data_IF_475942317600
#
_entry.id   IF_475942317600
#
_cell.length_a   1.000
_cell.length_b   1.000
_cell.length_c   1.000
_cell.angle_alpha   90.00
_cell.angle_beta   90.00
_cell.angle_gamma   90.00
#
_symmetry.space_group_name_H-M   'P 1'
#
loop_
_entity.id
_entity.type
_entity.pdbx_description
1 polymer ?
#
# COMPACT_ATOMS: atom_id res chain seq x y z
N UNK A 1 -44.92 26.49 -37.55
CA UNK A 1 -44.60 27.29 -37.98
C UNK A 1 -43.29 27.80 -37.68
N UNK A 2 -42.65 28.20 -39.11
CA UNK A 2 -41.36 27.70 -39.15
C UNK A 2 -40.45 28.57 -38.86
N UNK A 3 -39.36 29.23 -37.63
CA UNK A 3 -38.63 30.31 -37.93
C UNK A 3 -36.80 29.42 -37.80
N UNK A 4 -36.29 30.32 -38.68
CA UNK A 4 -34.89 29.31 -39.07
C UNK A 4 -33.90 30.33 -37.70
N UNK A 5 -32.49 29.60 -38.27
CA UNK A 5 -31.21 30.28 -37.42
C UNK A 5 -30.73 31.23 -38.02
N UNK A 6 -30.34 32.36 -37.71
CA UNK A 6 -29.98 33.68 -38.08
C UNK A 6 -28.65 32.65 -37.85
N UNK A 7 -27.84 33.20 -39.06
CA UNK A 7 -26.63 33.04 -39.29
C UNK A 7 -26.01 34.37 -38.90
N UNK A 8 -25.45 34.72 -38.05
CA UNK A 8 -24.59 36.13 -38.11
C UNK A 8 -22.56 36.13 -38.19
N UNK A 9 -22.88 35.33 -38.92
CA UNK A 9 -21.33 35.65 -39.53
C UNK A 9 -20.33 36.79 -39.63
N UNK A 10 -19.97 37.32 -38.23
CA UNK A 10 -18.81 38.38 -38.21
C UNK A 10 -17.70 37.96 -38.79
N UNK A 11 -18.03 38.41 -40.05
CA UNK A 11 -16.35 38.85 -40.95
C UNK A 11 -15.19 39.56 -40.28
N UNK A 12 -14.68 39.52 -39.48
CA UNK A 12 -13.87 40.31 -39.13
C UNK A 12 -12.70 40.56 -40.13
N UNK A 13 -12.38 41.47 -41.06
CA UNK A 13 -11.51 42.37 -42.05
C UNK A 13 -10.27 42.54 -41.61
N UNK A 14 -9.53 41.34 -41.37
CA UNK A 14 -8.34 41.74 -41.20
C UNK A 14 -7.48 43.07 -41.83
N UNK A 15 -7.43 44.21 -41.66
CA UNK A 15 -7.01 45.49 -42.22
C UNK A 15 -4.95 45.06 -41.98
N UNK A 16 -4.36 44.47 -43.13
CA UNK A 16 -3.14 44.16 -43.04
C UNK A 16 -2.25 45.81 -42.32
N UNK A 17 -1.54 44.63 -41.51
CA UNK A 17 -0.76 45.55 -40.78
C UNK A 17 0.73 45.67 -41.70
N UNK A 18 0.93 46.85 -42.19
CA UNK A 18 2.02 47.85 -42.80
C UNK A 18 3.29 46.37 -42.54
N UNK A 19 3.51 45.99 -43.53
CA UNK A 19 5.09 44.78 -43.63
C UNK A 19 6.39 44.90 -43.33
N UNK A 20 6.75 45.85 -42.59
CA UNK A 20 8.18 46.39 -42.17
C UNK A 20 8.34 45.49 -40.97
N UNK A 21 7.67 44.60 -39.76
CA UNK A 21 7.93 44.29 -38.94
C UNK A 21 8.17 43.05 -38.63
N UNK A 22 7.60 42.54 -39.64
CA UNK A 22 8.24 40.46 -39.42
C UNK A 22 9.30 40.12 -40.22
N UNK A 23 10.17 41.16 -40.46
CA UNK A 23 10.96 40.82 -41.48
C UNK A 23 12.13 40.88 -40.07
N UNK A 24 12.19 41.77 -39.34
CA UNK A 24 13.68 41.93 -38.36
C UNK A 24 13.47 40.82 -37.26
N UNK A 25 12.63 40.40 -36.98
CA UNK A 25 12.71 38.79 -35.92
C UNK A 25 13.26 37.54 -37.02
N UNK A 26 13.05 37.06 -38.38
CA UNK A 26 14.01 36.11 -38.80
C UNK A 26 15.47 36.58 -39.01
N UNK A 27 15.73 37.93 -39.29
CA UNK A 27 17.52 38.09 -39.36
C UNK A 27 17.98 37.89 -37.96
N UNK A 28 17.75 37.59 -36.82
CA UNK A 28 18.25 37.22 -35.88
C UNK A 28 18.80 35.37 -35.55
N UNK A 29 20.06 35.21 -35.24
CA UNK A 29 20.84 34.28 -35.33
C UNK A 29 19.87 33.59 -34.62
N UNK A 30 19.76 31.83 -34.60
CA UNK A 30 19.15 30.92 -34.41
C UNK A 30 19.48 30.56 -32.68
N UNK A 31 20.43 30.96 -32.12
CA UNK A 31 20.76 31.32 -30.59
C UNK A 31 20.10 32.27 -30.05
N UNK A 32 21.18 33.46 -30.65
CA UNK A 32 19.95 34.95 -29.82
C UNK A 32 18.48 34.54 -29.74
N UNK A 33 17.99 33.99 -30.79
CA UNK A 33 16.64 33.35 -30.79
C UNK A 33 15.77 32.48 -29.45
N UNK A 34 16.60 31.52 -29.19
CA UNK A 34 16.88 30.33 -28.20
C UNK A 34 17.15 31.15 -27.18
N UNK A 35 18.05 31.88 -26.85
CA UNK A 35 18.06 32.95 -25.71
C UNK A 35 16.96 33.82 -25.45
N UNK A 36 16.25 34.51 -26.05
CA UNK A 36 15.16 35.14 -25.83
C UNK A 36 13.97 33.95 -25.82
N UNK A 37 13.77 33.41 -26.50
CA UNK A 37 13.13 31.58 -25.54
C UNK A 37 13.20 31.51 -24.33
N UNK A 38 14.22 31.20 -24.23
CA UNK A 38 14.53 30.55 -22.79
C UNK A 38 14.06 31.89 -21.73
N UNK A 39 14.41 33.06 -21.81
CA UNK A 39 13.54 34.04 -21.09
C UNK A 39 12.27 33.83 -20.87
N UNK A 40 11.54 33.60 -22.28
CA UNK A 40 10.21 33.70 -21.91
C UNK A 40 9.75 32.04 -21.45
N UNK A 41 10.40 31.12 -21.59
CA UNK A 41 9.89 29.94 -20.73
C UNK A 41 10.26 30.13 -19.45
N UNK A 42 11.66 30.93 -19.15
CA UNK A 42 11.79 30.99 -17.79
C UNK A 42 10.30 31.68 -16.91
N UNK A 43 9.17 33.00 -17.87
CA UNK A 43 8.57 33.69 -17.39
C UNK A 43 7.26 32.62 -17.16
N UNK A 44 7.01 31.97 -18.41
CA UNK A 44 5.96 31.21 -18.42
C UNK A 44 6.46 30.03 -18.83
N UNK A 45 6.68 28.98 -18.44
CA UNK A 45 7.16 27.76 -18.51
C UNK A 45 6.07 26.77 -19.33
N UNK A 46 5.05 27.28 -19.92
CA UNK A 46 4.47 26.53 -20.93
C UNK A 46 4.65 27.27 -22.61
N UNK A 47 4.86 28.45 -22.32
CA UNK A 47 5.76 29.13 -23.25
C UNK A 47 6.13 28.23 -24.83
N UNK A 48 6.94 27.07 -24.90
CA UNK A 48 7.69 26.54 -25.65
C UNK A 48 6.80 25.88 -26.98
N UNK A 49 4.61 26.42 -25.88
CA UNK A 49 3.69 25.38 -26.82
C UNK A 49 3.14 26.69 -27.72
N UNK A 50 3.31 27.68 -26.85
CA UNK A 50 3.11 29.08 -27.75
C UNK A 50 3.80 29.66 -29.04
N UNK A 51 5.00 28.89 -28.59
CA UNK A 51 6.10 29.77 -29.34
C UNK A 51 6.23 29.39 -30.53
N UNK A 52 5.71 27.92 -30.89
CA UNK A 52 5.60 26.90 -32.15
C UNK A 52 4.41 26.93 -32.93
N UNK A 53 3.39 27.77 -32.09
CA UNK A 53 2.16 28.26 -32.99
C UNK A 53 3.23 29.84 -34.25
N UNK A 54 3.39 30.24 -33.94
CA UNK A 54 3.77 31.65 -34.65
C UNK A 54 4.32 31.20 -35.73
N UNK A 55 5.17 30.30 -36.24
CA UNK A 55 5.84 30.02 -37.58
C UNK A 55 6.10 28.39 -37.75
N UNK A 56 6.30 27.99 -38.86
CA UNK A 56 7.19 26.85 -39.14
C UNK A 56 8.99 26.33 -38.63
N UNK A 57 9.27 27.84 -38.87
CA UNK A 57 10.83 28.32 -38.39
C UNK A 57 11.05 28.27 -36.58
N UNK A 58 10.21 29.11 -36.00
CA UNK A 58 10.10 29.43 -34.80
C UNK A 58 9.69 27.32 -33.73
N UNK A 59 8.32 26.79 -34.23
CA UNK A 59 8.26 25.44 -34.27
C UNK A 59 9.28 24.30 -34.18
N UNK A 60 10.83 24.79 -35.34
CA UNK A 60 11.61 23.60 -35.78
C UNK A 60 12.45 24.06 -34.60
N UNK A 61 12.86 25.40 -34.23
CA UNK A 61 13.36 25.95 -33.18
C UNK A 61 13.39 25.49 -31.84
N UNK A 62 12.36 25.62 -31.51
CA UNK A 62 11.65 25.28 -30.52
C UNK A 62 11.48 23.61 -29.91
N UNK A 63 11.47 23.09 -31.21
CA UNK A 63 11.58 21.01 -31.14
C UNK A 63 12.78 20.98 -31.30
N UNK A 64 13.81 21.57 -31.76
CA UNK A 64 15.28 21.19 -31.72
C UNK A 64 16.44 21.38 -30.59
N UNK A 65 15.60 22.69 -30.01
CA UNK A 65 16.19 23.33 -28.77
C UNK A 65 15.51 22.13 -27.44
N UNK A 66 16.49 21.34 -26.53
CA UNK A 66 15.94 20.91 -25.61
C UNK A 66 16.30 21.85 -23.92
N UNK A 67 16.91 22.82 -24.20
CA UNK A 67 16.76 23.78 -22.62
C UNK A 67 15.45 24.55 -22.61
N UNK A 68 14.74 24.66 -23.97
CA UNK A 68 13.60 24.97 -23.75
C UNK A 68 12.86 24.13 -23.00
N UNK A 69 12.71 22.84 -22.76
CA UNK A 69 11.87 22.12 -22.06
C UNK A 69 11.96 21.50 -20.92
N UNK A 70 13.14 22.20 -20.29
CA UNK A 70 13.86 21.78 -18.93
C UNK A 70 12.77 22.56 -18.23
N UNK A 71 12.00 22.84 -17.81
CA UNK A 71 10.95 23.47 -16.89
C UNK A 71 9.49 22.97 -17.10
N UNK A 72 9.68 22.06 -16.15
CA UNK A 72 7.79 21.01 -16.73
C UNK A 72 6.90 21.35 -15.38
N UNK A 73 6.24 22.66 -15.87
CA UNK A 73 4.90 22.96 -15.25
C UNK A 73 4.07 22.04 -14.94
N UNK A 74 3.24 21.63 -13.36
CA UNK A 74 2.28 20.87 -12.98
C UNK A 74 1.28 21.72 -12.44
N UNK A 75 0.11 21.63 -12.68
CA UNK A 75 -0.91 22.45 -11.85
C UNK A 75 -1.86 21.69 -12.60
N UNK A 76 -2.50 21.45 -11.00
CA UNK A 76 -3.91 21.10 -10.70
C UNK A 76 -5.24 21.51 -11.21
N UNK A 77 -5.13 22.77 -11.75
CA UNK A 77 -6.19 24.20 -12.23
C UNK A 77 -6.24 22.96 -13.28
N UNK A 78 -5.32 23.09 -14.24
CA UNK A 78 -5.72 22.33 -15.49
C UNK A 78 -6.62 21.09 -15.76
N UNK A 79 -6.52 20.29 -14.23
CA UNK A 79 -8.04 19.40 -14.47
C UNK A 79 -7.61 18.08 -14.87
N UNK A 80 -7.85 16.99 -15.18
CA UNK A 80 -7.47 15.84 -15.33
C UNK A 80 -6.53 15.83 -17.27
N UNK A 81 -6.09 17.20 -17.47
CA UNK A 81 -5.56 16.96 -18.71
C UNK A 81 -4.67 16.21 -18.70
N UNK A 82 -4.27 15.31 -19.74
CA UNK A 82 -3.27 14.72 -20.11
C UNK A 82 -1.88 14.49 -19.44
N UNK A 83 -1.79 14.85 -18.45
CA UNK A 83 -0.43 14.45 -17.61
C UNK A 83 0.63 13.52 -18.13
N UNK A 84 0.37 12.45 -18.34
CA UNK A 84 1.21 11.38 -19.56
C UNK A 84 1.24 12.01 -20.66
N UNK A 85 0.64 12.41 -21.27
CA UNK A 85 0.73 13.01 -22.55
C UNK A 85 2.17 13.92 -22.53
N UNK A 86 2.02 15.21 -21.64
CA UNK A 86 2.81 16.02 -21.28
C UNK A 86 3.95 15.40 -21.15
N UNK A 87 3.87 14.53 -20.01
CA UNK A 87 5.40 13.85 -19.87
C UNK A 87 5.81 13.11 -20.81
N UNK A 88 5.13 12.40 -21.29
CA UNK A 88 5.95 11.78 -22.43
C UNK A 88 7.03 12.58 -23.78
N UNK A 89 6.22 14.15 -23.61
CA UNK A 89 6.43 15.39 -24.75
C UNK A 89 7.51 15.71 -23.87
N UNK A 90 7.42 16.45 -22.58
CA UNK A 90 8.70 17.43 -22.04
C UNK A 90 9.92 16.14 -21.65
N UNK A 91 9.95 14.92 -21.19
CA UNK A 91 10.98 13.88 -20.99
C UNK A 91 11.16 13.71 -22.31
N UNK A 92 10.68 13.59 -23.29
CA UNK A 92 11.57 13.41 -24.80
C UNK A 92 11.92 14.49 -25.01
N UNK A 93 11.55 15.39 -25.19
CA UNK A 93 12.20 17.17 -25.57
C UNK A 93 13.65 17.59 -24.51
N UNK A 94 13.31 17.36 -23.60
CA UNK A 94 14.21 18.33 -22.53
C UNK A 94 15.37 16.98 -22.60
N UNK A 95 15.46 15.40 -23.46
CA UNK A 95 17.15 14.97 -23.89
C UNK A 95 17.80 15.70 -24.62
N UNK A 96 19.40 15.51 -24.15
CA UNK A 96 19.53 14.76 -23.21
C UNK A 96 19.79 15.19 -22.13
N UNK A 97 19.17 16.45 -21.14
CA UNK A 97 19.45 17.23 -20.28
C UNK A 97 18.56 16.70 -19.07
N UNK A 98 18.96 16.97 -17.93
CA UNK A 98 18.35 17.06 -16.68
C UNK A 98 17.21 17.99 -17.10
N UNK A 99 15.46 18.17 -16.50
CA UNK A 99 14.86 18.90 -16.23
C UNK A 99 14.29 18.97 -14.78
N UNK A 100 13.19 20.60 -14.54
CA UNK A 100 13.46 20.69 -12.86
C UNK A 100 11.11 20.49 -12.87
N UNK A 101 10.96 19.91 -12.33
CA UNK A 101 9.51 19.77 -11.50
C UNK A 101 9.19 20.93 -10.89
N UNK A 102 8.72 21.93 -11.25
CA UNK A 102 7.51 22.77 -10.82
C UNK A 102 6.03 22.60 -10.27
N UNK A 103 5.54 22.29 -9.42
CA UNK A 103 4.07 21.42 -9.03
C UNK A 103 3.38 22.84 -7.95
N UNK A 104 2.79 23.27 -8.91
CA UNK A 104 1.59 24.02 -8.13
C UNK A 104 0.15 23.10 -7.95
N UNK A 105 0.04 22.34 -6.85
CA UNK A 105 -0.88 21.48 -6.79
C UNK A 105 -2.14 21.87 -4.54
N UNK A 106 -2.77 22.84 -5.40
CA UNK A 106 -3.73 23.41 -4.29
C UNK A 106 -4.16 22.29 -3.74
N UNK A 107 -4.85 20.83 -3.78
CA UNK A 107 -5.29 19.72 -3.59
C UNK A 107 -4.34 18.52 -3.46
N UNK A 108 -4.04 17.87 -2.56
CA UNK A 108 -3.35 16.96 -1.69
C UNK A 108 -3.34 16.14 -2.81
N UNK A 109 -4.46 15.45 -2.85
CA UNK A 109 -4.76 14.60 -3.82
C UNK A 109 -4.47 14.32 -4.92
N UNK A 110 -4.46 15.64 -5.98
CA UNK A 110 -4.06 15.51 -7.08
C UNK A 110 -2.54 15.65 -7.55
N UNK A 111 -1.58 15.64 -6.03
CA UNK A 111 0.43 15.59 -6.33
C UNK A 111 0.81 14.26 -6.88
N UNK A 112 0.40 12.90 -6.65
CA UNK A 112 0.62 11.83 -6.68
C UNK A 112 0.34 11.34 -8.37
N UNK A 113 -0.93 11.89 -8.42
CA UNK A 113 -1.43 12.06 -10.22
C UNK A 113 -0.51 12.59 -11.36
N UNK A 114 -0.17 13.57 -10.68
CA UNK A 114 0.51 14.86 -11.58
C UNK A 114 2.00 14.15 -11.92
N UNK A 115 2.80 13.65 -10.54
CA UNK A 115 3.98 13.57 -10.81
C UNK A 115 4.37 11.97 -11.02
N UNK A 116 3.01 11.34 -11.08
CA UNK A 116 3.54 9.77 -11.10
C UNK A 116 4.03 9.53 -12.60
N UNK A 117 3.58 9.96 -13.42
CA UNK A 117 4.37 9.75 -14.96
C UNK A 117 5.67 10.36 -14.74
N UNK A 118 6.10 11.08 -14.59
CA UNK A 118 7.37 11.50 -14.18
C UNK A 118 8.78 10.59 -13.90
N UNK A 119 8.05 9.58 -12.84
CA UNK A 119 8.71 8.98 -11.39
C UNK A 119 9.56 7.83 -12.62
N UNK A 120 9.50 7.48 -13.54
CA UNK A 120 9.75 6.64 -14.75
C UNK A 120 11.14 7.06 -15.15
N UNK A 121 11.35 8.20 -15.35
CA UNK A 121 12.65 8.77 -15.23
C UNK A 121 13.40 10.05 -14.35
N UNK A 122 13.04 9.60 -12.92
CA UNK A 122 13.34 10.53 -11.72
C UNK A 122 14.87 10.73 -11.72
N UNK A 123 15.46 9.83 -12.42
CA UNK A 123 17.18 10.26 -12.33
C UNK A 123 17.76 11.15 -13.34
N UNK A 124 16.62 11.97 -14.46
CA UNK A 124 16.80 12.96 -14.99
C UNK A 124 16.20 14.14 -14.15
N UNK A 125 16.19 14.38 -13.37
CA UNK A 125 15.27 15.36 -12.50
C UNK A 125 16.73 16.17 -11.95
N UNK A 126 16.01 17.54 -12.26
CA UNK A 126 17.30 18.30 -11.84
C UNK A 126 17.02 18.70 -10.20
N UNK A 127 15.84 19.98 -10.77
CA UNK A 127 15.26 20.27 -9.11
C UNK A 127 13.51 19.28 -9.29
N UNK A 128 13.06 19.74 -7.30
CA UNK A 128 11.76 19.56 -7.59
C UNK A 128 11.33 20.51 -6.57
N UNK A 129 9.99 21.34 -7.09
CA UNK A 129 9.55 22.07 -6.47
C UNK A 129 8.33 22.34 -6.01
N UNK A 130 8.01 22.40 -4.82
CA UNK A 130 6.66 22.55 -4.66
C UNK A 130 6.15 23.82 -4.23
N UNK A 131 5.45 24.61 -5.01
CA UNK A 131 4.64 25.81 -4.90
C UNK A 131 3.46 25.74 -3.83
N UNK A 132 3.58 26.30 -2.66
CA UNK A 132 2.65 26.67 -2.04
C UNK A 132 1.90 27.74 -1.67
N UNK A 133 1.15 28.21 -0.83
CA UNK A 133 0.49 29.10 -0.59
C UNK A 133 1.16 30.52 -0.39
N UNK A 134 2.40 30.12 0.44
CA UNK A 134 3.28 30.82 1.95
C UNK A 134 4.64 30.43 1.33
N UNK A 135 5.13 29.13 0.37
CA UNK A 135 6.58 28.82 0.57
C UNK A 135 6.77 27.97 -0.65
N UNK A 136 8.07 28.49 -1.34
CA UNK A 136 8.82 27.71 -2.29
C UNK A 136 9.75 26.43 -1.50
N UNK A 137 9.20 25.35 -1.34
CA UNK A 137 10.49 24.09 -1.07
C UNK A 137 10.63 23.59 -2.22
N UNK A 138 12.10 23.31 -2.02
CA UNK A 138 13.13 22.69 -3.25
C UNK A 138 12.92 20.86 -2.39
N UNK A 139 12.26 20.10 -2.79
CA UNK A 139 12.53 19.13 -1.60
C UNK A 139 13.46 17.93 -1.98
N UNK A 140 14.44 17.96 -3.71
CA UNK A 140 15.15 17.68 -3.64
C UNK A 140 16.96 18.65 -3.78
N UNK A 141 17.82 18.53 -3.22
CA UNK A 141 18.64 18.79 -2.76
C UNK A 141 19.68 18.58 -4.01
N UNK A 142 20.54 19.42 -4.43
CA UNK A 142 21.50 18.92 -5.91
C UNK A 142 22.52 17.65 -5.67
N UNK A 143 22.85 17.31 -4.56
CA UNK A 143 23.57 16.10 -3.79
C UNK A 143 22.89 15.00 -4.01
N UNK A 144 21.40 14.87 -4.21
CA UNK A 144 20.47 13.84 -3.74
C UNK A 144 20.10 13.40 -5.28
N UNK A 145 20.90 11.61 -5.41
CA UNK A 145 20.31 10.94 -6.51
C UNK A 145 19.48 9.73 -5.92
N UNK A 146 18.04 9.99 -6.62
CA UNK A 146 17.00 9.61 -7.14
C UNK A 146 17.31 8.75 -8.44
N UNK A 147 17.29 7.43 -8.26
CA UNK A 147 16.80 6.54 -9.38
C UNK A 147 15.38 5.71 -9.50
N UNK A 148 15.16 5.24 -10.68
CA UNK A 148 13.84 4.28 -10.15
C UNK A 148 14.56 3.45 -9.71
N UNK A 149 15.49 2.50 -9.75
CA UNK A 149 16.01 1.76 -8.99
C UNK A 149 15.97 1.70 -7.05
N UNK A 150 16.38 3.18 -7.27
CA UNK A 150 16.51 3.18 -5.51
C UNK A 150 15.07 3.91 -4.96
N UNK A 151 14.44 4.40 -5.29
CA UNK A 151 12.75 5.03 -4.81
C UNK A 151 11.56 3.47 -4.91
N UNK A 152 11.39 2.88 -3.74
CA UNK A 152 10.86 1.66 -3.93
C UNK A 152 9.52 2.05 -3.38
N UNK A 153 9.92 2.49 -1.76
CA UNK A 153 8.89 2.88 -0.96
C UNK A 153 8.05 3.85 -1.17
N UNK A 154 6.76 4.10 -1.56
CA UNK A 154 5.53 5.17 -1.19
C UNK A 154 4.82 4.75 0.00
N UNK A 155 4.69 5.93 0.79
CA UNK A 155 3.98 5.92 2.18
C UNK A 155 3.05 6.53 1.97
N UNK A 156 1.75 6.63 2.27
CA UNK A 156 0.52 7.86 2.24
C UNK A 156 0.03 7.78 3.92
N UNK A 157 0.20 8.57 3.79
CA UNK A 157 -0.40 9.43 5.38
C UNK A 157 -1.54 9.93 4.83
N UNK A 158 -2.83 9.32 5.18
CA UNK A 158 -4.10 9.87 4.66
C UNK A 158 -4.35 10.94 6.13
N UNK A 159 -4.97 12.28 5.94
CA UNK A 159 -4.96 13.15 7.13
C UNK A 159 -6.34 13.83 6.97
N UNK A 160 -7.06 14.42 7.50
CA UNK A 160 -7.98 15.41 7.69
C UNK A 160 -8.07 16.65 7.52
N UNK A 161 -8.00 17.64 6.86
CA UNK A 161 -7.73 18.96 6.41
C UNK A 161 -8.38 19.93 7.86
N UNK A 162 -10.05 19.48 7.99
CA UNK A 162 -10.78 20.37 8.80
C UNK A 162 -10.18 20.70 10.04
N UNK A 163 -9.86 19.97 11.08
CA UNK A 163 -9.42 19.68 12.35
C UNK A 163 -7.33 19.81 12.78
N UNK A 164 -6.52 20.08 12.04
CA UNK A 164 -5.43 20.19 12.18
C UNK A 164 -5.38 21.45 11.56
N UNK A 165 -4.62 22.67 12.59
CA UNK A 165 -4.16 23.51 11.80
C UNK A 165 -2.63 22.67 11.47
N UNK A 166 -2.50 22.45 10.02
CA UNK A 166 -1.60 21.97 9.74
C UNK A 166 -0.52 23.23 10.52
N UNK A 167 1.02 22.92 10.17
CA UNK A 167 1.68 23.57 10.43
C UNK A 167 2.45 24.11 9.23
N UNK A 168 2.19 25.61 9.12
CA UNK A 168 2.28 25.75 7.36
C UNK A 168 3.44 25.47 7.20
N UNK A 169 4.19 24.55 7.77
CA UNK A 169 5.92 24.70 7.77
C UNK A 169 6.13 22.84 7.18
N UNK A 170 4.88 22.48 7.14
CA UNK A 170 5.35 20.80 6.96
C UNK A 170 4.98 20.32 5.13
N UNK A 171 6.22 20.34 4.61
CA UNK A 171 5.59 19.86 3.03
C UNK A 171 4.80 18.39 3.12
N UNK A 172 4.42 18.54 2.25
CA UNK A 172 2.86 17.56 1.59
C UNK A 172 3.71 16.27 0.90
N UNK A 173 4.67 16.50 0.32
CA UNK A 173 5.33 15.25 -0.24
C UNK A 173 6.99 15.52 0.63
N UNK A 174 7.80 14.66 0.45
CA UNK A 174 9.37 14.50 0.84
C UNK A 174 9.62 13.23 0.17
N UNK A 175 11.25 13.20 0.05
CA UNK A 175 11.62 12.43 -0.39
C UNK A 175 12.82 11.63 1.40
N UNK A 176 12.79 10.78 1.30
CA UNK A 176 13.28 10.60 2.39
C UNK A 176 14.33 9.17 2.68
N UNK A 177 15.11 8.65 2.99
CA UNK A 177 15.82 7.31 2.43
C UNK A 177 15.23 6.31 4.12
N UNK A 178 14.82 5.12 3.62
CA UNK A 178 13.98 3.75 4.70
C UNK A 178 14.53 4.17 6.20
N UNK A 179 15.99 3.97 6.10
CA UNK A 179 17.03 3.88 7.46
C UNK A 179 18.19 4.69 7.46
N UNK A 180 18.22 5.13 8.16
CA UNK A 180 20.02 5.97 8.55
C UNK A 180 20.99 5.16 8.21
N UNK A 181 21.12 3.96 7.83
CA UNK A 181 22.10 3.15 7.38
C UNK A 181 22.23 3.13 5.98
N UNK A 182 21.03 3.05 5.39
CA UNK A 182 20.60 2.50 4.02
C UNK A 182 20.56 3.68 2.96
N UNK A 183 21.34 3.95 2.30
CA UNK A 183 21.65 5.20 1.35
C UNK A 183 20.64 4.96 -0.14
N UNK A 184 20.47 3.54 0.03
CA UNK A 184 20.44 3.05 -1.56
C UNK A 184 18.53 2.79 -1.60
N UNK A 185 17.75 2.89 -0.79
CA UNK A 185 16.38 2.92 -0.49
C UNK A 185 15.99 3.76 -0.84
N UNK A 186 15.07 4.28 -0.89
CA UNK A 186 14.19 6.04 -0.64
C UNK A 186 12.41 5.60 -0.34
N UNK A 187 12.18 6.22 0.38
CA UNK A 187 10.46 6.30 0.30
C UNK A 187 9.66 7.86 0.02
N UNK A 188 9.17 7.63 -0.99
CA UNK A 188 8.18 9.19 -1.07
C UNK A 188 7.29 9.00 -0.17
N UNK A 189 7.18 10.31 0.68
CA UNK A 189 6.01 10.04 1.79
C UNK A 189 5.06 11.39 0.72
N UNK A 190 3.86 10.75 1.14
CA UNK A 190 2.49 12.04 0.81
C UNK A 190 1.66 12.19 1.96
N UNK A 191 1.36 13.24 1.87
CA UNK A 191 0.00 13.68 2.79
C UNK A 191 -1.38 14.31 2.19
N UNK A 192 -1.85 12.78 2.38
CA UNK A 192 -3.19 12.95 1.64
C UNK A 192 -4.84 13.00 2.15
N UNK A 193 -5.75 13.34 1.91
CA UNK A 193 -7.56 13.46 2.61
C UNK A 193 -7.67 12.74 1.70
N UNK A 194 -7.22 11.78 0.39
CA UNK A 194 -8.13 10.51 0.09
C UNK A 194 -7.03 9.65 -0.93
N UNK A 195 -7.10 8.24 -1.28
CA UNK A 195 -6.26 7.80 -1.56
C UNK A 195 -6.90 8.31 -3.42
N UNK A 196 -5.91 8.31 -4.44
CA UNK A 196 -6.11 8.73 -5.80
C UNK A 196 -6.79 7.72 -6.58
N UNK A 197 -7.38 8.11 -7.74
CA UNK A 197 -7.90 7.05 -8.40
C UNK A 197 -7.07 6.30 -9.29
N UNK A 198 -7.17 5.02 -9.54
CA UNK A 198 -6.23 4.30 -10.26
C UNK A 198 -6.40 5.02 -11.54
N UNK A 199 -7.64 5.33 -12.30
CA UNK A 199 -7.76 6.06 -13.55
C UNK A 199 -6.72 7.04 -13.38
N UNK A 200 -6.28 7.94 -12.83
CA UNK A 200 -5.53 9.16 -12.64
C UNK A 200 -3.89 8.70 -12.77
N UNK A 201 -3.51 7.21 -12.26
CA UNK A 201 -2.28 6.72 -11.89
C UNK A 201 -1.69 5.86 -13.34
N UNK A 202 -0.80 6.36 -13.67
CA UNK A 202 -0.04 5.69 -14.45
C UNK A 202 0.28 3.78 -13.88
N UNK A 203 0.83 2.82 -14.39
CA UNK A 203 1.61 1.88 -13.81
C UNK A 203 2.90 2.46 -12.59
N UNK A 204 2.46 2.13 -11.26
CA UNK A 204 3.24 2.25 -10.37
C UNK A 204 4.42 1.65 -9.80
N UNK A 205 5.30 1.69 -9.90
CA UNK A 205 6.57 0.39 -9.41
C UNK A 205 7.02 0.17 -8.47
N UNK A 206 6.42 1.20 -7.30
CA UNK A 206 6.74 0.72 -5.87
C UNK A 206 6.83 -0.46 -5.76
N UNK A 207 7.64 -1.27 -4.65
CA UNK A 207 7.62 -2.40 -4.33
C UNK A 207 6.84 -2.48 -3.03
N UNK A 208 7.59 -1.62 -1.96
CA UNK A 208 6.91 -1.55 -0.73
C UNK A 208 5.58 -0.19 -1.06
N UNK A 209 4.27 -0.26 -0.14
CA UNK A 209 3.32 0.23 -0.24
C UNK A 209 2.65 0.65 1.21
N UNK A 210 2.86 1.78 1.77
CA UNK A 210 2.80 1.86 3.46
C UNK A 210 1.24 2.61 2.83
N UNK A 211 0.25 2.09 3.64
CA UNK A 211 -1.33 3.51 3.44
C UNK A 211 -1.29 3.11 5.49
N UNK A 212 -1.26 4.81 5.96
CA UNK A 212 -1.70 5.07 6.93
C UNK A 212 -2.73 6.25 7.48
N UNK A 213 -3.68 5.87 8.00
CA UNK A 213 -4.87 6.56 8.53
C UNK A 213 -4.31 7.49 9.83
N UNK A 214 -4.71 8.58 9.27
CA UNK A 214 -4.61 9.47 10.93
C UNK A 214 -5.16 9.33 11.91
N UNK A 215 -5.03 8.98 13.16
CA UNK A 215 -6.05 8.48 14.36
C UNK A 215 -7.29 9.32 14.85
N UNK A 216 -7.26 10.58 14.05
CA UNK A 216 -8.52 11.57 14.24
C UNK A 216 -10.04 11.18 13.58
N UNK A 217 -11.40 11.46 14.25
CA UNK A 217 -12.60 10.69 13.74
C UNK A 217 -12.93 11.56 12.70
N UNK A 218 -12.84 10.62 11.75
CA UNK A 218 -13.55 10.88 10.43
C UNK A 218 -13.43 10.49 9.09
N UNK A 219 -11.90 10.50 8.87
CA UNK A 219 -11.01 10.07 7.70
C UNK A 219 -10.56 9.03 7.77
N UNK A 220 -11.01 8.02 6.79
CA UNK A 220 -10.77 6.68 7.11
C UNK A 220 -10.61 6.12 5.03
N UNK A 221 -10.02 5.51 4.63
CA UNK A 221 -10.33 4.89 3.36
C UNK A 221 -10.84 3.87 3.25
N UNK A 222 -12.03 4.26 2.29
CA UNK A 222 -12.81 2.72 2.17
C UNK A 222 -11.99 1.77 1.64
N UNK A 223 -12.51 0.43 1.67
CA UNK A 223 -11.84 -0.72 1.14
C UNK A 223 -12.08 -0.84 -0.27
N UNK A 224 -12.44 -0.48 -0.74
CA UNK A 224 -13.05 -0.31 -2.30
C UNK A 224 -12.00 0.81 -3.15
N UNK A 225 -11.39 1.48 -2.17
CA UNK A 225 -10.56 2.94 -2.36
C UNK A 225 -9.50 2.43 -2.46
N UNK A 226 -9.07 1.78 -1.00
CA UNK A 226 -7.79 0.93 -1.30
C UNK A 226 -7.29 -0.11 -2.46
N UNK A 227 -8.39 -0.80 -2.12
CA UNK A 227 -8.03 -2.03 -2.84
C UNK A 227 -7.95 -1.52 -4.93
N UNK A 228 -9.34 -0.49 -5.26
CA UNK A 228 -8.55 -0.06 -6.16
C UNK A 228 -7.32 1.03 -6.53
N UNK A 229 -6.86 1.51 -5.73
CA UNK A 229 -5.31 2.01 -5.54
C UNK A 229 -3.92 0.75 -5.86
N UNK A 230 -4.27 -0.06 -5.10
CA UNK A 230 -3.23 -1.07 -5.27
C UNK A 230 -3.52 -1.70 -7.11
N UNK A 231 -4.70 -1.60 -7.55
CA UNK A 231 -4.44 -2.09 -9.07
C UNK A 231 -3.63 -1.24 -9.78
N UNK A 232 -2.70 -0.35 -9.51
CA UNK A 232 -2.19 0.68 -10.15
C UNK A 232 -0.23 -0.23 -9.88
N UNK A 233 -0.57 -0.33 -8.55
CA UNK A 233 0.87 -1.10 -8.18
C UNK A 233 1.16 -2.45 -8.63
N UNK A 234 1.48 -3.13 -9.39
CA UNK A 234 1.69 -4.40 -10.24
C UNK A 234 2.99 -5.33 -9.30
N UNK A 235 4.14 -4.05 -8.96
CA UNK A 235 4.82 -4.59 -9.02
C UNK A 235 5.38 -4.76 -7.11
N UNK A 236 4.30 -4.87 -6.61
CA UNK A 236 4.12 -4.57 -5.03
C UNK A 236 4.24 -5.76 -4.10
N UNK A 237 5.33 -5.91 -3.31
CA UNK A 237 6.24 -7.26 -2.76
C UNK A 237 5.80 -7.00 -1.18
N UNK A 238 5.79 -5.73 -1.23
CA UNK A 238 5.27 -5.55 0.68
C UNK A 238 3.83 -4.30 0.40
N UNK A 239 2.69 -4.82 1.22
CA UNK A 239 1.79 -3.83 1.49
C UNK A 239 1.62 -3.56 3.34
N UNK A 240 1.12 -2.55 3.31
CA UNK A 240 1.49 -2.12 4.95
C UNK A 240 0.43 -0.99 4.98
N UNK A 241 -1.00 -1.47 5.78
CA UNK A 241 -2.06 -0.83 6.48
C UNK A 241 -2.29 -1.01 7.78
N UNK A 242 -2.12 0.32 7.84
CA UNK A 242 -2.56 1.02 9.31
C UNK A 242 -4.09 1.93 9.25
N UNK A 243 -4.71 1.26 10.08
CA UNK A 243 -6.59 1.98 9.80
C UNK A 243 -6.51 2.96 11.29
N UNK A 244 -7.62 3.35 10.94
CA UNK A 244 -7.93 3.71 12.67
C UNK A 244 -9.47 2.95 12.64
N UNK A 245 -10.08 2.13 13.83
CA UNK A 245 -11.22 1.44 13.92
C UNK A 245 -12.25 2.33 14.16
N UNK A 246 -13.22 2.21 13.36
CA UNK A 246 -14.52 2.91 12.79
C UNK A 246 -15.89 2.18 12.32
N UNK A 247 -17.02 2.71 12.58
CA UNK A 247 -17.68 1.88 12.16
C UNK A 247 -17.90 2.79 10.82
N UNK A 248 -18.65 1.94 9.59
CA UNK A 248 -18.71 2.25 8.16
C UNK A 248 -19.90 1.21 7.35
N UNK A 249 -20.69 2.03 6.74
CA UNK A 249 -21.05 1.33 5.67
C UNK A 249 -19.91 0.56 4.83
N UNK A 250 -20.10 -0.92 4.33
CA UNK A 250 -19.69 -1.21 3.33
C UNK A 250 -20.14 -1.56 2.60
N UNK A 251 -19.11 -1.65 1.34
CA UNK A 251 -19.78 -2.01 0.10
C UNK A 251 -19.98 -3.77 -0.32
N UNK A 252 -21.24 -3.74 -0.52
CA UNK A 252 -21.47 -5.29 -0.96
C UNK A 252 -20.64 -5.94 -1.87
N UNK A 253 -19.55 -5.07 -2.96
CA UNK A 253 -19.10 -5.56 -3.86
C UNK A 253 -18.13 -4.96 -4.54
N UNK A 254 -17.02 -5.72 -3.30
CA UNK A 254 -15.52 -5.25 -3.83
C UNK A 254 -15.05 -5.92 -4.93
N UNK A 255 -13.70 -5.00 -5.15
CA UNK A 255 -13.41 -5.66 -6.81
C UNK A 255 -12.29 -6.55 -6.17
N UNK A 256 -12.08 -7.83 -6.61
CA UNK A 256 -10.88 -8.80 -6.64
C UNK A 256 -9.55 -7.88 -7.49
N UNK A 257 -8.44 -8.05 -6.11
CA UNK A 257 -7.27 -7.66 -6.73
C UNK A 257 -6.25 -8.67 -6.77
N UNK A 258 -5.58 -8.94 -8.39
CA UNK A 258 -4.51 -9.68 -8.30
C UNK A 258 -3.17 -8.99 -7.89
N UNK A 259 -3.02 -9.51 -6.64
CA UNK A 259 -0.88 -9.12 -6.27
C UNK A 259 -0.21 -9.67 -6.55
N UNK A 260 0.35 -10.16 -7.64
CA UNK A 260 1.31 -11.73 -8.32
C UNK A 260 2.23 -11.73 -7.11
N UNK A 261 3.16 -10.41 -6.62
CA UNK A 261 4.23 -9.85 -6.23
C UNK A 261 4.10 -10.03 -4.79
N UNK A 262 3.15 -9.66 -4.27
CA UNK A 262 2.98 -9.64 -2.69
C UNK A 262 3.41 -11.04 -1.87
N UNK A 263 4.27 -10.73 -1.13
CA UNK A 263 5.17 -11.22 -0.57
C UNK A 263 5.08 -11.20 1.13
N UNK A 264 4.92 -10.22 1.42
CA UNK A 264 4.00 -9.71 2.73
C UNK A 264 3.05 -8.36 2.93
N UNK A 265 2.09 -9.08 3.85
CA UNK A 265 1.04 -8.39 4.09
C UNK A 265 0.82 -7.59 5.75
N UNK A 266 1.10 -7.21 5.66
CA UNK A 266 0.25 -6.46 7.10
C UNK A 266 -0.61 -5.07 7.22
N UNK A 267 -1.20 -6.09 7.75
CA UNK A 267 -2.73 -5.27 8.22
C UNK A 267 -2.92 -5.10 9.79
N UNK A 268 -2.90 -3.50 10.04
CA UNK A 268 -3.10 -3.27 11.68
C UNK A 268 -4.22 -2.26 11.89
N UNK A 269 -4.73 -2.15 13.42
CA UNK A 269 -5.71 -1.59 13.61
C UNK A 269 -6.88 -0.78 12.83
N UNK A 270 -7.53 -2.37 11.46
CA UNK A 270 -8.85 -1.57 10.34
C UNK A 270 -9.55 -2.87 11.43
N UNK A 271 -10.92 -1.82 10.64
CA UNK A 271 -11.95 -2.57 11.16
C UNK A 271 -12.28 -3.49 9.70
N UNK A 272 -11.52 -3.39 8.20
CA UNK A 272 -11.97 -3.59 7.28
C UNK A 272 -10.99 -5.04 7.22
N UNK A 273 -10.39 -5.79 8.17
CA UNK A 273 -9.77 -6.53 7.73
C UNK A 273 -9.90 -7.72 6.73
N UNK A 274 -11.43 -8.44 7.15
CA UNK A 274 -12.37 -9.23 6.04
C UNK A 274 -12.28 -8.79 4.74
N UNK A 275 -13.01 -7.24 4.33
CA UNK A 275 -13.28 -7.02 2.84
C UNK A 275 -11.87 -7.27 2.03
N UNK A 276 -10.55 -6.73 2.91
CA UNK A 276 -9.46 -6.85 2.66
C UNK A 276 -9.06 -7.92 2.04
N UNK A 277 -8.55 -8.69 3.01
CA UNK A 277 -8.63 -10.38 3.03
C UNK A 277 -9.27 -11.38 1.94
N UNK A 278 -10.93 -10.90 2.06
CA UNK A 278 -11.83 -11.38 1.29
C UNK A 278 -11.18 -11.02 -0.31
N UNK A 279 -10.40 -9.61 -0.53
CA UNK A 279 -10.56 -9.61 -1.88
C UNK A 279 -9.13 -9.25 -3.02
N UNK A 280 -8.30 -9.96 -1.68
CA UNK A 280 -6.73 -10.31 -2.39
C UNK A 280 -6.93 -11.35 -3.27
N UNK A 281 -5.56 -11.53 -4.26
CA UNK A 281 -5.52 -12.50 -4.86
C UNK A 281 -3.51 -12.40 -4.86
N UNK A 282 -2.96 -13.13 -3.78
CA UNK A 282 -1.97 -13.16 -3.67
C UNK A 282 -1.18 -14.45 -3.51
N UNK A 283 -0.82 -15.10 -4.81
CA UNK A 283 -0.25 -16.23 -4.87
C UNK A 283 1.10 -17.12 -4.44
N UNK A 284 1.55 -15.93 -3.79
CA UNK A 284 3.05 -15.78 -3.55
C UNK A 284 3.17 -15.31 -2.44
N UNK A 285 2.30 -14.80 -1.49
CA UNK A 285 2.34 -14.49 -0.14
C UNK A 285 2.75 -15.30 0.50
N UNK A 286 3.66 -14.95 1.66
CA UNK A 286 4.86 -15.65 2.66
C UNK A 286 4.28 -15.08 4.04
N UNK A 287 4.55 -13.68 4.12
CA UNK A 287 4.26 -13.13 5.43
C UNK A 287 3.05 -12.40 5.55
N UNK A 288 2.25 -12.86 6.77
CA UNK A 288 1.25 -12.47 7.06
C UNK A 288 0.65 -11.98 8.14
N UNK A 289 1.07 -10.29 8.66
CA UNK A 289 0.79 -10.16 10.08
C UNK A 289 -0.33 -9.52 10.21
N UNK A 290 -1.24 -9.34 11.37
CA UNK A 290 -2.31 -9.08 11.73
C UNK A 290 -2.20 -8.46 12.97
N UNK A 291 -2.37 -7.16 12.71
CA UNK A 291 -2.43 -6.58 14.53
C UNK A 291 -3.20 -5.63 14.93
N UNK A 292 -3.37 -5.70 16.13
CA UNK A 292 -4.87 -4.60 16.50
C UNK A 292 -6.29 -4.83 15.78
N UNK A 293 -6.99 -5.68 15.43
CA UNK A 293 -7.71 -6.21 15.16
C UNK A 293 -9.22 -6.43 15.37
N UNK A 294 -9.00 -6.69 16.76
CA UNK A 294 -9.98 -6.81 17.66
C UNK A 294 -10.73 -5.76 17.86
N UNK A 295 -11.75 -5.14 17.83
CA UNK A 295 -13.17 -4.04 18.20
C UNK A 295 -14.56 -5.03 19.20
N UNK A 296 -14.53 -3.58 19.70
CA UNK A 296 -16.00 -3.92 21.15
C UNK A 296 -16.98 -3.62 20.38
N UNK A 297 -17.21 -3.37 19.32
CA UNK A 297 -18.18 -2.93 18.90
C UNK A 297 -18.93 -3.84 17.40
N UNK A 298 -20.63 -4.06 17.15
CA UNK A 298 -20.48 -4.84 16.05
C UNK A 298 -20.27 -4.63 14.63
N UNK A 299 -19.96 -5.03 13.71
CA UNK A 299 -19.29 -4.94 12.62
C UNK A 299 -20.54 -4.94 11.99
N UNK A 300 -21.12 -3.67 10.91
CA UNK A 300 -22.43 -4.14 10.04
C UNK A 300 -22.61 -4.95 9.09
N UNK A 301 -21.58 -6.05 8.85
CA UNK A 301 -21.86 -6.71 7.72
C UNK A 301 -22.38 -7.67 7.73
N UNK A 302 -23.62 -8.29 7.25
CA UNK A 302 -24.46 -9.52 6.93
C UNK A 302 -23.73 -9.96 6.05
N UNK A 303 -22.83 -10.88 6.09
CA UNK A 303 -22.67 -11.90 5.30
C UNK A 303 -23.06 -13.42 5.59
N UNK A 304 -23.17 -14.43 4.31
CA UNK A 304 -24.18 -15.35 4.61
C UNK A 304 -22.87 -16.14 3.88
N UNK A 305 -21.79 -16.42 4.14
CA UNK A 305 -21.01 -17.35 3.62
C UNK A 305 -20.69 -18.53 3.76
N UNK A 306 -20.11 -19.65 2.86
CA UNK A 306 -20.35 -21.19 3.53
C UNK A 306 -19.38 -21.62 4.23
N UNK A 307 -19.48 -22.21 5.66
CA UNK A 307 -19.14 -22.24 6.97
C UNK A 307 -18.99 -20.48 7.95
N UNK A 308 -20.01 -19.81 7.56
CA UNK A 308 -20.70 -18.34 8.61
C UNK A 308 -21.52 -19.19 9.34
N UNK A 309 -21.69 -20.30 10.38
CA UNK A 309 -22.00 -21.22 10.82
C UNK A 309 -22.26 -20.74 12.63
N UNK A 310 -23.03 -19.98 12.96
CA UNK A 310 -23.12 -19.77 14.38
C UNK A 310 -22.82 -20.94 15.51
N UNK A 311 -22.39 -22.29 14.82
CA UNK A 311 -22.75 -23.48 15.73
C UNK A 311 -21.42 -23.22 16.89
N UNK A 312 -20.50 -22.19 16.81
CA UNK A 312 -19.60 -22.13 17.68
C UNK A 312 -19.58 -20.46 18.05
N UNK A 313 -20.97 -20.29 18.31
CA UNK A 313 -21.19 -18.63 19.25
C UNK A 313 -20.90 -19.17 20.59
N UNK A 314 -20.76 -19.93 21.11
CA UNK A 314 -20.49 -20.74 22.12
C UNK A 314 -19.16 -20.58 22.61
N UNK A 315 -18.19 -20.63 21.57
CA UNK A 315 -17.09 -20.25 21.89
C UNK A 315 -16.40 -19.33 22.82
N UNK A 316 -16.26 -18.92 23.70
CA UNK A 316 -16.11 -17.88 24.24
C UNK A 316 -14.79 -16.46 23.09
N UNK A 317 -15.30 -15.33 22.89
CA UNK A 317 -14.56 -14.61 22.27
C UNK A 317 -15.27 -13.34 22.75
N UNK A 318 -14.35 -12.14 23.32
CA UNK A 318 -14.51 -10.75 23.74
C UNK A 318 -15.40 -10.20 22.40
N UNK A 319 -14.37 -10.39 21.36
CA UNK A 319 -15.04 -9.20 20.46
C UNK A 319 -15.08 -10.83 18.70
N UNK A 320 -16.98 -10.84 19.26
CA UNK A 320 -17.56 -12.01 18.42
C UNK A 320 -17.84 -11.53 16.92
N UNK A 321 -17.89 -9.92 17.18
CA UNK A 321 -17.95 -9.96 15.23
C UNK A 321 -16.65 -9.67 14.73
N UNK A 322 -15.15 -8.98 14.86
CA UNK A 322 -13.87 -9.21 14.57
C UNK A 322 -13.36 -10.53 14.00
N UNK A 323 -13.39 -11.19 15.24
CA UNK A 323 -12.70 -12.47 15.03
C UNK A 323 -13.64 -13.65 13.90
N UNK A 324 -15.22 -12.98 14.02
CA UNK A 324 -15.89 -13.77 12.35
C UNK A 324 -15.55 -12.95 11.52
N UNK A 325 -15.02 -11.84 11.35
CA UNK A 325 -14.72 -10.87 10.42
C UNK A 325 -13.24 -11.65 9.80
N UNK A 326 -12.39 -11.44 10.65
CA UNK A 326 -10.46 -12.03 10.91
C UNK A 326 -10.88 -13.50 10.37
N UNK A 327 -11.42 -14.38 10.94
CA UNK A 327 -11.70 -15.97 10.19
C UNK A 327 -11.90 -15.55 8.93
N UNK A 328 -13.00 -15.18 8.82
CA UNK A 328 -14.08 -15.04 6.90
C UNK A 328 -12.86 -14.38 5.74
N UNK A 329 -12.71 -13.53 6.73
CA UNK A 329 -11.59 -12.72 5.69
C UNK A 329 -10.18 -13.56 5.51
N UNK A 330 -9.66 -14.32 6.22
CA UNK A 330 -8.71 -15.46 6.15
C UNK A 330 -8.79 -16.53 5.13
N UNK A 331 -9.92 -17.10 5.53
CA UNK A 331 -10.57 -18.28 4.84
C UNK A 331 -10.60 -17.96 3.11
N UNK A 332 -11.25 -16.80 2.65
CA UNK A 332 -11.11 -16.13 1.58
C UNK A 332 -10.01 -16.23 1.06
N UNK A 333 -8.79 -16.11 1.83
CA UNK A 333 -7.62 -15.12 1.18
C UNK A 333 -7.05 -16.45 1.00
N UNK A 334 -6.82 -17.83 1.82
CA UNK A 334 -6.66 -18.86 1.51
C UNK A 334 -7.09 -19.83 0.61
N UNK A 335 -8.16 -19.51 -0.04
CA UNK A 335 -8.65 -20.26 -0.73
C UNK A 335 -8.19 -20.08 -2.12
N UNK A 336 -7.81 -18.48 -2.84
CA UNK A 336 -7.79 -18.37 -3.59
C UNK A 336 -5.86 -17.97 -3.76
N UNK A 337 -5.18 -17.73 -2.81
CA UNK A 337 -3.94 -17.41 -2.71
C UNK A 337 -3.16 -19.07 -3.11
N UNK A 338 -3.74 -20.24 -2.67
CA UNK A 338 -2.88 -21.92 -2.36
C UNK A 338 -2.03 -21.76 -1.20
N UNK A 339 -1.02 -20.35 -0.59
CA UNK A 339 -0.57 -19.86 -0.42
C UNK A 339 0.74 -20.59 0.42
N UNK A 340 1.83 -20.02 0.14
CA UNK A 340 3.03 -20.79 0.57
C UNK A 340 3.09 -19.84 2.35
N UNK A 341 2.60 -19.53 2.82
CA UNK A 341 2.57 -18.68 4.06
C UNK A 341 3.32 -19.38 4.82
N UNK A 342 4.19 -18.46 4.78
CA UNK A 342 5.70 -19.27 5.71
C UNK A 342 6.02 -18.73 7.60
N UNK A 343 4.98 -17.28 7.45
CA UNK A 343 5.17 -17.09 8.63
C UNK A 343 3.90 -16.00 8.98
N UNK A 344 2.48 -16.47 10.24
CA UNK A 344 1.53 -15.72 10.47
C UNK A 344 1.80 -15.40 11.93
N UNK A 345 1.69 -14.30 11.90
CA UNK A 345 1.43 -13.32 13.59
C UNK A 345 0.48 -12.83 13.14
N UNK A 346 0.12 -13.01 14.88
CA UNK A 346 -1.43 -12.18 15.02
C UNK A 346 -1.21 -11.15 16.24
N UNK A 347 -1.59 -10.51 16.73
CA UNK A 347 -1.44 -9.52 17.86
C UNK A 347 -2.59 -8.75 17.91
N UNK A 348 -3.01 -8.53 19.18
CA UNK A 348 -4.53 -8.71 19.40
C UNK A 348 -5.40 -8.77 18.64
N UNK A 349 -5.66 -9.99 17.78
CA UNK A 349 -6.54 -10.39 17.11
C UNK A 349 -6.76 -12.17 17.06
N UNK A 350 -7.87 -11.82 17.33
CA UNK A 350 -8.44 -13.37 17.64
C UNK A 350 -9.35 -13.77 15.96
N UNK A 351 -9.79 -15.17 16.45
CA UNK A 351 -10.37 -15.41 15.36
C UNK A 351 -11.52 -16.67 16.46
N UNK A 352 -12.73 -17.35 15.78
CA UNK A 352 -12.95 -18.65 16.32
C UNK A 352 -12.79 -19.93 15.99
N UNK A 353 -12.67 -21.39 17.52
CA UNK A 353 -11.54 -22.15 16.73
C UNK A 353 -12.30 -22.86 15.66
N UNK A 354 -12.91 -22.63 14.96
CA UNK A 354 -13.65 -23.56 13.47
C UNK A 354 -12.22 -22.61 12.69
N UNK A 355 -12.35 -21.53 12.17
CA UNK A 355 -11.30 -20.72 11.67
C UNK A 355 -9.70 -20.90 12.04
N UNK A 356 -9.34 -21.51 12.98
CA UNK A 356 -8.27 -21.88 13.46
C UNK A 356 -7.93 -22.94 12.89
N UNK A 357 -8.90 -24.07 12.93
CA UNK A 357 -8.91 -25.05 12.49
C UNK A 357 -9.01 -25.25 11.08
N UNK A 358 -9.49 -24.54 10.14
CA UNK A 358 -9.59 -24.11 8.67
C UNK A 358 -8.11 -23.83 8.38
N UNK A 359 -7.81 -22.71 8.80
CA UNK A 359 -6.57 -22.49 8.54
C UNK A 359 -5.18 -23.25 8.87
N UNK A 360 -5.37 -24.11 10.17
CA UNK A 360 -4.41 -25.11 10.21
C UNK A 360 -4.32 -26.41 9.49
N UNK A 361 -5.32 -26.95 8.93
CA UNK A 361 -5.58 -27.93 8.18
C UNK A 361 -5.49 -27.21 6.60
N UNK A 362 -5.01 -25.71 5.91
CA UNK A 362 -4.48 -25.39 4.88
C UNK A 362 -3.33 -24.81 4.55
N UNK A 363 -2.59 -24.54 5.60
CA UNK A 363 -1.31 -23.94 6.09
C UNK A 363 -0.08 -24.85 5.87
N UNK A 364 0.41 -25.93 4.90
CA UNK A 364 0.99 -26.87 5.26
C UNK A 364 2.64 -26.35 5.57
N UNK A 365 2.70 -25.53 4.78
CA UNK A 365 4.27 -24.21 4.52
C UNK A 365 4.35 -23.14 5.98
N UNK A 366 3.30 -23.32 7.37
CA UNK A 366 3.61 -22.89 7.68
C UNK A 366 4.80 -22.89 8.47
N UNK A 367 5.60 -22.12 8.40
CA UNK A 367 7.19 -22.13 9.52
C UNK A 367 6.26 -21.60 11.19
N UNK A 368 6.41 -20.35 10.99
CA UNK A 368 6.48 -19.54 11.98
C UNK A 368 5.05 -19.13 12.51
N UNK A 369 4.22 -19.62 13.56
CA UNK A 369 3.34 -19.31 13.94
C UNK A 369 3.92 -18.61 15.51
N UNK A 370 3.00 -17.24 15.29
CA UNK A 370 3.05 -16.02 16.53
C UNK A 370 1.58 -15.78 17.07
N UNK A 371 1.27 -16.05 18.16
CA UNK A 371 0.08 -15.15 18.50
C UNK A 371 0.39 -14.52 20.05
N UNK A 372 -0.25 -13.18 20.14
CA UNK A 372 0.05 -12.07 21.11
C UNK A 372 -1.44 -11.56 21.23
N UNK A 373 -1.59 -11.72 22.78
CA UNK A 373 -2.67 -10.81 23.31
C UNK A 373 -4.04 -11.87 23.11
N UNK A 374 -4.01 -12.74 22.62
CA UNK A 374 -5.10 -13.45 22.04
C UNK A 374 -5.81 -14.33 22.71
N UNK A 375 -6.71 -14.22 22.96
CA UNK A 375 -7.96 -15.09 23.66
C UNK A 375 -8.41 -16.46 23.53
N UNK A 376 -7.62 -16.77 22.90
CA UNK A 376 -7.41 -18.21 22.27
C UNK A 376 -7.66 -19.54 23.35
N UNK A 377 -8.60 -20.36 22.80
CA UNK A 377 -9.02 -21.00 23.99
C UNK A 377 -8.02 -22.35 24.01
N UNK A 378 -8.62 -23.47 25.05
CA UNK A 378 -7.37 -24.65 25.04
C UNK A 378 -8.28 -25.53 23.97
N UNK A 379 -8.94 -25.14 23.26
CA UNK A 379 -9.17 -26.16 22.20
C UNK A 379 -8.71 -26.16 20.87
N UNK A 380 -8.09 -24.69 20.73
CA UNK A 380 -6.92 -24.46 19.81
C UNK A 380 -5.77 -24.91 19.59
N UNK A 381 -5.50 -24.53 20.88
CA UNK A 381 -3.68 -25.30 21.24
C UNK A 381 -4.17 -27.17 20.92
N UNK A 382 -5.09 -27.34 21.58
CA UNK A 382 -5.20 -28.70 21.38
C UNK A 382 -5.33 -29.52 19.44
N UNK A 383 -5.63 -27.69 18.52
CA UNK A 383 -5.53 -28.70 17.18
C UNK A 383 -4.16 -28.81 16.53
N UNK A 384 -3.00 -28.88 17.69
CA UNK A 384 -1.98 -29.12 17.54
C UNK A 384 -1.41 -30.74 17.72
N UNK A 385 -1.99 -31.45 18.32
CA UNK A 385 -2.11 -32.85 18.77
C UNK A 385 -1.88 -34.05 17.52
N UNK A 386 -1.50 -34.49 17.47
CA UNK A 386 -1.46 -35.53 16.21
C UNK A 386 -3.30 -35.89 16.33
N UNK A 387 -4.38 -36.12 15.07
CA UNK A 387 -5.35 -36.17 15.24
C UNK A 387 -5.21 -37.65 14.16
N UNK A 388 -6.65 -38.34 14.32
CA UNK A 388 -7.10 -39.17 13.31
C UNK A 388 -8.08 -38.99 12.14
N UNK A 389 -7.61 -38.22 11.13
CA UNK A 389 -8.38 -38.05 9.65
C UNK A 389 -9.28 -39.22 9.91
N UNK A 390 -11.15 -39.09 9.42
CA UNK A 390 -12.02 -39.85 9.39
C UNK A 390 -11.59 -40.61 8.07
N UNK A 391 -11.12 -40.51 7.12
CA UNK A 391 -10.41 -41.51 6.14
C UNK A 391 -9.10 -42.20 6.14
N UNK A 392 -8.44 -41.82 6.91
CA UNK A 392 -6.42 -42.24 7.62
C UNK A 392 -6.98 -43.02 8.62
N UNK A 393 -6.06 -44.14 8.59
CA UNK A 393 -5.66 -45.45 9.17
C UNK A 393 -4.42 -44.83 10.16
N UNK A 394 -3.63 -43.86 10.07
CA UNK A 394 -2.72 -43.53 10.62
C UNK A 394 -3.27 -41.51 10.65
N UNK A 395 -2.03 -41.41 12.53
CA UNK A 395 -2.18 -39.93 12.62
C UNK A 395 -1.46 -39.01 11.95
N UNK A 396 -2.04 -37.92 11.75
CA UNK A 396 -1.27 -36.95 10.90
C UNK A 396 -1.21 -35.66 12.02
N UNK A 397 -1.06 -34.55 11.36
CA UNK A 397 -0.09 -33.31 11.63
C UNK A 397 -1.18 -32.46 11.21
N UNK A 398 -2.06 -31.10 11.77
CA UNK A 398 -1.92 -29.97 11.39
C UNK A 398 -0.92 -29.06 10.98
N UNK A 399 -0.72 -28.37 10.43
CA UNK A 399 0.58 -27.62 9.87
C UNK A 399 2.18 -28.35 10.23
N UNK A 400 2.14 -29.74 9.56
CA UNK A 400 3.47 -29.99 9.59
C UNK A 400 4.40 -29.45 9.06
N UNK A 401 4.38 -28.13 8.36
CA UNK A 401 5.72 -27.23 8.39
C UNK A 401 6.54 -26.73 9.50
N UNK A 402 4.97 -26.53 10.72
CA UNK A 402 5.44 -25.78 11.91
C UNK A 402 6.90 -25.93 13.02
N UNK A 403 7.77 -24.77 13.03
CA UNK A 403 8.78 -25.19 13.40
C UNK A 403 9.13 -24.41 14.61
N UNK A 404 8.68 -22.92 14.41
CA UNK A 404 8.18 -22.13 15.55
C UNK A 404 7.06 -21.81 15.97
N UNK A 405 6.69 -21.72 17.34
CA UNK A 405 5.81 -21.70 18.01
C UNK A 405 5.85 -20.16 19.15
N UNK A 406 5.18 -19.50 19.04
CA UNK A 406 5.31 -18.21 20.31
C UNK A 406 4.06 -17.99 20.64
N UNK A 407 3.75 -18.39 21.69
CA UNK A 407 2.15 -17.78 22.50
C UNK A 407 2.88 -16.85 23.31
N UNK A 408 2.44 -15.89 23.35
CA UNK A 408 2.36 -14.63 24.33
C UNK A 408 1.44 -13.88 25.18
N UNK A 409 1.56 -13.64 25.86
CA UNK A 409 0.36 -13.08 27.10
C UNK A 409 -1.52 -13.44 26.43
N UNK A 410 -1.35 -15.00 26.17
CA UNK A 410 -2.56 -15.48 25.69
C UNK A 410 -3.18 -15.78 27.29
N UNK A 411 -4.34 -15.39 27.50
CA UNK A 411 -4.74 -15.17 28.84
C UNK A 411 -6.02 -16.27 28.89
N UNK A 412 -6.28 -17.06 28.17
CA UNK A 412 -7.39 -18.08 27.93
C UNK A 412 -6.55 -19.68 28.15
N UNK A 413 -5.29 -19.59 28.04
CA UNK A 413 -4.77 -21.05 27.59
C UNK A 413 -4.60 -21.47 29.67
N UNK A 414 -4.96 -22.70 29.65
CA UNK A 414 -4.25 -23.25 30.35
C UNK A 414 -3.28 -24.10 30.29
N UNK A 415 -2.45 -24.24 31.43
CA UNK A 415 -0.91 -24.33 31.50
C UNK A 415 -1.13 -26.16 31.14
N UNK A 416 -1.75 -26.59 31.55
CA UNK A 416 -1.86 -28.31 30.96
C UNK A 416 -2.53 -28.24 29.49
N UNK A 417 -3.48 -27.61 29.10
CA UNK A 417 -3.47 -27.99 27.95
C UNK A 417 -2.40 -27.67 26.87
N UNK A 418 -1.81 -26.80 26.98
CA UNK A 418 -0.53 -25.98 26.53
C UNK A 418 0.82 -27.08 26.80
N UNK A 419 0.69 -28.08 27.55
CA UNK A 419 1.64 -28.81 28.07
C UNK A 419 1.31 -30.50 27.38
N UNK A 420 -0.04 -30.75 27.47
CA UNK A 420 -0.16 -31.83 27.40
C UNK A 420 -0.39 -32.23 25.43
N UNK A 421 -1.25 -30.38 24.69
CA UNK A 421 -0.82 -30.81 23.07
C UNK A 421 0.41 -30.50 22.71
N UNK A 422 1.08 -30.31 22.85
CA UNK A 422 2.69 -29.77 22.79
C UNK A 422 3.73 -31.45 23.12
N UNK A 423 3.39 -31.52 24.30
CA UNK A 423 4.31 -32.96 24.60
C UNK A 423 3.71 -34.06 23.49
N UNK A 424 2.53 -34.19 23.13
CA UNK A 424 1.52 -34.88 22.27
C UNK A 424 2.15 -34.85 20.88
N UNK A 425 2.41 -33.65 20.87
CA UNK A 425 3.04 -33.00 19.04
C UNK A 425 4.31 -33.80 18.83
N UNK A 426 4.88 -33.28 19.73
CA UNK A 426 6.48 -33.89 20.01
C UNK A 426 7.07 -34.67 20.41
N UNK A 427 5.84 -35.38 20.89
CA UNK A 427 6.42 -37.27 21.31
C UNK A 427 6.37 -37.91 19.62
N UNK A 428 4.98 -37.22 19.42
CA UNK A 428 4.92 -38.17 17.98
C UNK A 428 5.89 -38.50 17.06
N UNK A 429 5.78 -36.57 16.55
CA UNK A 429 6.80 -36.22 15.66
C UNK A 429 8.39 -36.41 15.63
N UNK A 430 8.92 -36.37 16.57
CA UNK A 430 10.31 -36.60 16.74
C UNK A 430 10.27 -38.34 16.77
N UNK A 431 9.14 -38.93 17.16
CA UNK A 431 9.30 -40.46 16.31
C UNK A 431 8.69 -40.80 15.25
N UNK A 432 7.75 -40.15 14.48
CA UNK A 432 7.57 -40.81 13.54
C UNK A 432 7.29 -40.04 12.33
N UNK A 433 7.89 -38.58 12.32
CA UNK A 433 8.43 -37.69 11.54
C UNK A 433 9.33 -36.58 11.66
N UNK A 434 10.21 -36.58 12.39
CA UNK A 434 11.34 -36.13 12.69
C UNK A 434 11.61 -34.68 12.14
N UNK A 435 11.30 -34.55 10.84
CA UNK A 435 11.53 -33.59 10.12
C UNK A 435 10.62 -32.18 10.28
N UNK A 436 9.32 -32.39 10.95
CA UNK A 436 8.00 -31.79 11.15
C UNK A 436 7.70 -31.75 12.68
N UNK A 437 9.13 -31.58 13.35
CA UNK A 437 9.24 -31.54 14.88
C UNK A 437 9.13 -29.87 14.92
N UNK A 438 8.49 -29.48 16.08
CA UNK A 438 8.89 -27.87 16.84
C UNK A 438 10.43 -27.96 17.44
N UNK A 439 11.02 -26.89 16.71
CA UNK A 439 12.02 -26.47 16.92
C UNK A 439 12.46 -25.27 17.51
N UNK A 440 11.34 -24.60 17.72
CA UNK A 440 11.51 -23.38 19.23
C UNK A 440 10.13 -23.28 19.48
N UNK A 441 9.95 -22.96 20.79
CA UNK A 441 8.46 -22.50 21.85
C UNK A 441 8.77 -21.97 22.71
N UNK A 442 8.10 -20.81 22.56
CA UNK A 442 8.03 -19.68 23.59
C UNK A 442 6.59 -19.51 23.86
N UNK A 443 6.25 -19.47 25.55
CA UNK A 443 5.51 -19.15 25.88
C UNK A 443 5.57 -18.38 27.15
N UNK A 444 5.24 -17.13 27.04
CA UNK A 444 5.93 -16.02 27.54
C UNK A 444 4.43 -14.92 28.26
N UNK A 445 4.28 -14.64 29.60
CA UNK A 445 2.87 -13.68 30.15
C UNK A 445 1.39 -14.85 29.80
N UNK A 446 1.46 -15.64 29.89
CA UNK A 446 0.36 -16.82 29.42
C UNK A 446 -0.62 -16.97 30.79
N UNK A 447 -1.38 -16.57 31.21
CA UNK A 447 -1.95 -16.19 32.60
C UNK A 447 -2.01 -17.83 33.30
N UNK A 448 -2.76 -18.58 32.56
CA UNK A 448 -2.39 -20.19 32.60
C UNK A 448 -1.37 -21.04 33.06
N UNK A 449 -0.23 -20.66 32.39
CA UNK A 449 0.75 -21.23 32.26
C UNK A 449 2.21 -21.14 33.05
N UNK A 450 1.76 -21.83 34.25
CA UNK A 450 3.07 -21.27 35.59
C UNK A 450 4.16 -22.11 35.24
N UNK A 451 4.84 -22.01 36.69
CA UNK A 451 6.14 -22.36 36.18
C UNK A 451 5.99 -23.75 36.34
N UNK A 452 5.15 -24.55 37.09
CA UNK A 452 5.07 -25.93 36.89
C UNK A 452 4.92 -26.59 35.73
N UNK A 453 3.64 -25.95 35.10
CA UNK A 453 3.73 -26.31 33.74
C UNK A 453 5.46 -25.93 32.68
N UNK A 454 6.13 -25.05 33.03
CA UNK A 454 7.01 -24.65 32.29
C UNK A 454 7.82 -25.65 32.74
N UNK A 455 8.17 -26.47 33.69
CA UNK A 455 8.79 -27.20 34.44
C UNK A 455 8.93 -28.74 33.14
N UNK A 456 7.50 -29.08 34.07
CA UNK A 456 6.91 -30.63 32.57
C UNK A 456 7.22 -30.46 31.29
N UNK A 457 7.01 -29.47 30.55
CA UNK A 457 6.73 -29.15 29.12
C UNK A 457 8.47 -29.00 28.92
N UNK A 458 9.42 -28.06 29.45
CA UNK A 458 10.85 -28.18 28.89
C UNK A 458 11.53 -30.06 29.25
N UNK A 459 10.97 -30.89 30.19
CA UNK A 459 10.89 -31.90 30.23
C UNK A 459 11.07 -32.75 29.01
N UNK A 460 10.02 -32.31 28.23
CA UNK A 460 9.85 -33.04 26.81
C UNK A 460 10.38 -32.19 25.78
N UNK A 461 10.48 -30.57 25.65
CA UNK A 461 11.16 -30.12 24.92
C UNK A 461 12.79 -29.86 24.82
N UNK A 462 13.17 -29.58 26.07
CA UNK A 462 14.44 -29.64 26.27
C UNK A 462 15.43 -28.30 25.93
N UNK A 463 16.25 -28.16 24.95
CA UNK A 463 16.86 -26.41 24.50
C UNK A 463 15.56 -26.06 23.67
N UNK A 464 14.48 -26.73 22.70
CA UNK A 464 13.86 -26.31 22.42
C UNK A 464 12.83 -24.96 23.06
N UNK A 465 12.60 -25.07 24.16
CA UNK A 465 11.78 -24.31 24.73
C UNK A 465 12.68 -22.81 25.30
N UNK A 466 12.28 -21.94 24.84
CA UNK A 466 12.96 -20.81 24.93
C UNK A 466 12.15 -19.51 25.79
N UNK A 467 12.97 -18.92 26.64
CA UNK A 467 12.55 -18.25 27.79
C UNK A 467 11.35 -17.31 27.46
#
# INVERSE_FOLDING_TARGET
MHEGPNNNTICYTYSSPSGDAVTLITILPPELLIEIFAYCVFSEPLAPLTLREVCRWWYALVDTSPRLWQTIPLNDAYGDMFPEQQAILWTTRSQPFKYNIELNAIDPQSILPLISPFLSSIERWGSFRLKGNNRDDELLPPAFRLTQENLTHLHLCLHDNEQEEWDDDESRITFSPISPEDCFSYAMNLWIVKLPSPRLLPRLRFVHVTIAEGGQAGLHAHPKEILEFLTACPELESFFLSGFPHDGPIDRHLPIVRLPSLITLHLKSTCFVRELLSSLDTPHLQNLYLAHLNVDFQLLAQYQEYGDSEDEAQDFSQSPSSDQATGMGLRALINRCFPPIHVLEMDFCDMRTKDFRYVFDRLPYLHDFHIVASDMSDKVIDLFRPFMPSSHTTKVLRLPGLRKLKLTNCQRLSGSAIVEALSERVNWADKECPLHTLWEVSVNGCDGFRQWDRHILSTVLGSRLRP
#
